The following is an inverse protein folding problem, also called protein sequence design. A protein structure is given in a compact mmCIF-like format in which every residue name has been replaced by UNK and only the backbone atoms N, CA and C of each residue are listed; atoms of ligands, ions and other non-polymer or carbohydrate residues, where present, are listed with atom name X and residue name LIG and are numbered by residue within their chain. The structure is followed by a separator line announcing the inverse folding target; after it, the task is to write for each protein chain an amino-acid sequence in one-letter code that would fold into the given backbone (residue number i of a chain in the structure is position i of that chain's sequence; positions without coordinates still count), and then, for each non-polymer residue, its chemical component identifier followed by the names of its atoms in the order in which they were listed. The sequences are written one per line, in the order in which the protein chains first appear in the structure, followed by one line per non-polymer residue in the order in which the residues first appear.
data_IF_444260509207
#
_entry.id   IF_444260509207
#
_cell.length_a   1.000
_cell.length_b   1.000
_cell.length_c   1.000
_cell.angle_alpha   90.00
_cell.angle_beta   90.00
_cell.angle_gamma   90.00
#
_symmetry.space_group_name_H-M   'P 1'
#
loop_
_entity.id
_entity.type
_entity.pdbx_description
1 polymer ?
#
# COMPACT_ATOMS: atom_id res chain seq x y z
N UNK A 1 37.34 5.81 -12.62
CA UNK A 1 36.24 5.62 -11.46
C UNK A 1 35.57 5.66 -12.03
N UNK A 2 34.82 4.08 -11.95
CA UNK A 2 33.50 3.81 -12.32
C UNK A 2 32.07 4.59 -11.25
N UNK A 3 31.45 5.18 -12.49
CA UNK A 3 29.84 5.55 -11.80
C UNK A 3 29.16 4.28 -11.36
N UNK A 4 29.73 3.40 -10.88
CA UNK A 4 28.90 2.27 -10.62
C UNK A 4 28.17 2.38 -9.04
N UNK A 5 29.39 2.95 -8.24
CA UNK A 5 29.18 3.23 -6.50
C UNK A 5 28.36 4.18 -6.03
N UNK A 6 27.36 5.00 -7.21
CA UNK A 6 26.70 5.97 -6.20
C UNK A 6 25.29 5.63 -6.87
N UNK A 7 24.66 3.89 -7.39
CA UNK A 7 23.51 3.81 -7.28
C UNK A 7 22.86 3.17 -6.02
N UNK A 8 21.60 3.83 -5.28
CA UNK A 8 21.17 3.08 -4.18
C UNK A 8 21.20 1.99 -4.82
N UNK A 9 21.31 0.99 -3.24
CA UNK A 9 20.59 -0.45 -3.63
C UNK A 9 19.35 -0.57 -3.68
N UNK A 10 19.22 -1.95 -4.84
CA UNK A 10 18.50 -2.74 -5.80
C UNK A 10 16.90 -2.56 -4.98
N UNK A 11 15.90 -2.55 -5.04
CA UNK A 11 14.62 -3.06 -4.25
C UNK A 11 14.27 -4.46 -3.34
N UNK A 12 15.54 -5.38 -4.47
CA UNK A 12 15.93 -6.79 -4.11
C UNK A 12 16.94 -6.59 -3.20
N UNK A 13 17.82 -6.02 -3.38
CA UNK A 13 18.92 -6.44 -2.74
C UNK A 13 18.96 -6.38 -1.24
N UNK A 14 19.17 -7.26 -0.70
CA UNK A 14 19.88 -7.42 1.08
C UNK A 14 20.42 -6.16 0.97
N UNK A 15 19.66 -5.15 2.04
CA UNK A 15 20.39 -4.27 2.91
C UNK A 15 21.33 -4.90 3.89
N UNK A 16 22.08 -5.54 3.40
CA UNK A 16 23.49 -5.76 4.69
C UNK A 16 24.05 -4.80 4.50
N UNK A 17 24.25 -4.16 6.15
CA UNK A 17 24.87 -2.78 6.52
C UNK A 17 25.91 -3.27 7.06
N UNK A 18 26.42 -4.10 5.83
CA UNK A 18 27.66 -4.94 6.28
C UNK A 18 28.23 -5.03 5.11
N UNK A 19 28.55 -3.84 4.00
CA UNK A 19 29.24 -3.74 3.16
C UNK A 19 29.41 -2.26 2.58
N UNK A 20 30.12 -2.09 3.71
CA UNK A 20 31.39 -0.82 3.62
C UNK A 20 32.24 -1.08 3.86
N UNK A 21 33.29 -1.26 2.98
CA UNK A 21 34.30 -1.84 2.76
C UNK A 21 35.29 -0.76 3.60
N UNK A 22 35.80 -1.15 4.57
CA UNK A 22 36.61 -0.08 5.37
C UNK A 22 37.97 0.30 4.84
N UNK A 23 37.95 1.92 4.52
CA UNK A 23 38.75 2.89 4.36
C UNK A 23 38.40 3.17 5.73
N UNK A 24 39.87 3.33 6.69
CA UNK A 24 40.17 3.77 7.77
C UNK A 24 39.47 5.31 8.02
N UNK A 25 38.88 5.70 9.65
CA UNK A 25 37.92 6.63 10.44
C UNK A 25 36.65 6.77 10.05
N UNK A 26 36.30 5.80 11.18
CA UNK A 26 35.31 6.12 12.08
C UNK A 26 33.45 5.55 11.02
N UNK A 27 33.11 4.47 11.13
CA UNK A 27 31.59 3.99 11.07
C UNK A 27 31.36 4.55 12.19
N UNK A 28 30.12 5.36 12.43
CA UNK A 28 29.27 5.51 13.59
C UNK A 28 28.06 4.73 13.62
N UNK A 29 28.18 3.71 13.65
CA UNK A 29 26.42 3.07 13.78
C UNK A 29 26.50 2.56 14.97
N UNK A 30 25.50 3.69 15.66
CA UNK A 30 25.01 3.93 16.96
C UNK A 30 23.73 3.34 16.44
N UNK A 31 23.61 2.26 17.03
CA UNK A 31 22.09 1.71 16.50
C UNK A 31 21.28 0.25 17.61
N UNK A 32 22.12 0.13 18.55
CA UNK A 32 22.13 -0.90 20.12
C UNK A 32 22.06 0.10 21.23
N UNK A 33 22.41 1.40 21.27
CA UNK A 33 22.94 1.68 22.46
C UNK A 33 21.71 2.43 23.24
N UNK A 34 20.94 3.23 22.67
CA UNK A 34 19.63 3.66 23.33
C UNK A 34 18.51 2.58 24.01
N UNK A 35 18.08 1.43 23.53
CA UNK A 35 17.68 0.46 23.57
C UNK A 35 17.88 -0.30 24.81
N UNK A 36 19.58 -0.43 24.98
CA UNK A 36 19.97 -1.15 25.84
C UNK A 36 19.67 -0.33 27.60
N UNK A 37 19.86 1.20 27.26
CA UNK A 37 19.93 2.25 28.44
C UNK A 37 18.03 2.52 29.04
N UNK A 38 17.62 2.00 27.73
CA UNK A 38 16.03 2.09 28.56
C UNK A 38 15.71 0.76 28.89
N UNK A 39 15.59 -0.69 28.30
CA UNK A 39 15.50 -1.40 28.87
C UNK A 39 16.58 -1.45 30.58
N UNK A 40 17.28 -1.18 30.37
CA UNK A 40 18.01 -1.14 31.85
C UNK A 40 17.31 -0.48 32.74
N UNK A 41 16.88 0.91 32.40
CA UNK A 41 15.49 1.68 33.51
C UNK A 41 14.87 0.83 33.56
N UNK A 42 13.51 0.08 33.18
CA UNK A 42 12.74 -1.03 32.84
C UNK A 42 12.98 -2.30 33.83
N UNK A 43 13.93 -2.89 33.72
CA UNK A 43 14.46 -3.81 34.57
C UNK A 43 14.69 -3.56 36.28
N UNK A 44 14.10 -2.54 36.79
CA UNK A 44 14.25 -2.34 37.88
C UNK A 44 12.44 -2.33 38.67
N UNK A 45 12.56 -3.72 38.57
CA UNK A 45 11.72 -4.20 39.77
C UNK A 45 10.86 -5.69 39.39
N UNK A 46 11.40 -6.54 39.50
CA UNK A 46 10.86 -8.11 40.55
C UNK A 46 10.19 -8.63 39.32
N UNK A 47 10.17 -10.25 39.71
CA UNK A 47 10.53 -11.38 38.74
C UNK A 47 8.88 -12.34 38.77
N UNK A 48 9.06 -13.78 37.60
CA UNK A 48 9.02 -14.72 37.73
C UNK A 48 7.15 -15.60 37.72
N UNK A 49 7.02 -15.55 36.42
CA UNK A 49 6.66 -16.85 35.98
C UNK A 49 5.66 -16.97 35.38
N UNK A 50 5.76 -17.88 34.11
CA UNK A 50 4.83 -18.62 32.88
C UNK A 50 5.13 -18.54 31.65
N UNK A 51 5.25 -19.88 31.02
CA UNK A 51 6.17 -19.45 29.61
C UNK A 51 5.38 -20.00 28.54
N UNK A 52 4.10 -19.22 28.92
CA UNK A 52 2.87 -18.77 27.72
C UNK A 52 2.63 -17.57 27.77
N UNK A 53 2.81 -16.67 28.63
CA UNK A 53 2.71 -14.96 28.26
C UNK A 53 3.79 -14.85 27.88
N UNK A 54 4.79 -14.69 27.17
CA UNK A 54 6.01 -14.16 26.70
C UNK A 54 5.50 -14.12 25.28
N UNK A 55 5.77 -15.24 24.54
CA UNK A 55 5.09 -14.27 23.32
C UNK A 55 3.75 -13.91 22.81
N UNK A 56 2.89 -14.19 23.57
CA UNK A 56 1.57 -13.08 23.32
C UNK A 56 1.76 -11.80 23.75
N UNK A 57 3.21 -11.39 25.24
CA UNK A 57 3.40 -10.07 25.70
C UNK A 57 3.98 -9.45 24.75
N UNK A 58 4.93 -10.46 24.46
CA UNK A 58 5.81 -9.60 23.55
C UNK A 58 4.88 -9.34 21.73
N UNK A 59 4.14 -9.99 21.51
CA UNK A 59 3.11 -9.67 20.52
C UNK A 59 2.27 -8.56 21.09
N UNK A 60 1.57 -8.53 21.90
CA UNK A 60 0.84 -7.02 22.45
C UNK A 60 1.17 -6.33 22.76
N UNK A 61 2.96 -5.67 23.30
CA UNK A 61 3.48 -4.74 23.77
C UNK A 61 3.85 -4.06 22.59
N UNK A 62 4.27 -5.27 21.18
CA UNK A 62 4.48 -3.96 20.21
C UNK A 62 3.14 -4.09 19.08
N UNK A 63 2.29 -4.11 19.67
CA UNK A 63 0.77 -4.11 19.28
C UNK A 63 0.13 -2.92 19.76
N UNK A 64 0.21 -2.59 21.16
CA UNK A 64 -0.27 -1.37 21.80
C UNK A 64 0.47 -0.11 21.64
N UNK A 65 1.59 -0.23 21.05
CA UNK A 65 2.82 0.71 20.86
C UNK A 65 2.28 1.60 19.31
N UNK A 66 2.07 0.74 18.45
CA UNK A 66 1.65 1.42 17.17
C UNK A 66 0.54 1.79 16.88
N UNK A 67 -0.52 1.14 17.78
CA UNK A 67 -2.46 1.58 17.86
C UNK A 67 -2.63 2.87 18.25
N UNK A 68 -2.17 2.85 19.59
CA UNK A 68 -2.19 3.95 20.34
C UNK A 68 -2.25 5.45 20.12
N UNK A 69 -1.10 5.61 19.29
CA UNK A 69 -0.93 6.63 18.48
C UNK A 69 -1.97 6.90 17.37
N UNK A 70 -2.41 6.30 16.85
CA UNK A 70 -3.64 6.89 15.68
C UNK A 70 -4.79 6.47 16.12
N UNK A 71 -5.23 5.88 17.28
CA UNK A 71 -6.52 5.74 17.95
C UNK A 71 -6.92 6.90 19.29
N UNK A 72 -5.78 7.85 19.72
CA UNK A 72 -5.89 8.87 20.66
C UNK A 72 -5.55 10.15 19.93
N UNK A 73 -4.70 10.25 18.81
CA UNK A 73 -4.28 11.35 18.24
C UNK A 73 -5.31 11.69 17.22
N UNK A 74 -5.79 10.72 16.23
CA UNK A 74 -7.23 11.48 15.45
C UNK A 74 -7.79 12.39 15.79
N UNK A 75 -8.89 11.57 17.14
CA UNK A 75 -9.67 12.49 17.75
C UNK A 75 -9.33 13.52 18.11
N UNK A 76 -8.40 13.93 19.14
CA UNK A 76 -8.00 14.65 19.36
C UNK A 76 -7.61 15.60 18.91
N UNK A 77 -6.90 15.46 17.99
CA UNK A 77 -6.49 16.44 16.84
C UNK A 77 -8.03 17.21 16.03
N UNK A 78 -8.83 15.86 15.55
CA UNK A 78 -10.13 16.69 14.93
C UNK A 78 -10.70 17.23 15.89
N UNK A 79 -10.96 17.26 17.26
CA UNK A 79 -11.29 18.48 18.09
C UNK A 79 -10.72 19.32 18.45
N UNK A 80 -9.89 19.42 18.80
CA UNK A 80 -8.29 20.66 18.06
C UNK A 80 -8.80 21.41 16.87
N UNK A 81 -8.77 20.90 16.27
CA UNK A 81 -9.39 21.54 14.88
C UNK A 81 -10.64 21.66 14.40
N UNK A 82 -11.65 21.67 15.47
CA UNK A 82 -12.91 22.41 15.73
C UNK A 82 -13.06 23.17 16.21
N UNK A 83 -12.16 23.52 17.20
CA UNK A 83 -12.40 24.65 17.99
C UNK A 83 -12.42 25.59 17.62
N UNK A 84 -11.61 26.15 15.85
CA UNK A 84 -11.54 27.24 15.30
C UNK A 84 -11.45 27.10 13.93
N UNK A 85 -12.14 27.73 12.98
CA UNK A 85 -12.19 27.80 11.51
C UNK A 85 -10.79 27.78 11.06
N UNK A 86 -9.84 28.73 11.45
CA UNK A 86 -8.03 28.63 11.21
C UNK A 86 -7.48 27.70 12.14
N UNK A 87 -7.95 27.34 12.86
CA UNK A 87 -7.14 26.18 13.35
C UNK A 87 -7.16 24.84 12.65
N UNK A 88 -8.82 24.68 12.17
CA UNK A 88 -9.02 23.52 11.28
C UNK A 88 -8.07 23.59 10.40
N UNK A 89 -7.63 24.61 9.98
CA UNK A 89 -7.19 24.95 8.21
C UNK A 89 -5.96 24.55 8.58
N UNK A 90 -5.00 25.24 9.63
CA UNK A 90 -3.65 24.91 9.89
C UNK A 90 -3.72 23.23 10.56
N UNK A 91 -4.46 22.65 10.90
CA UNK A 91 -4.00 21.27 11.38
C UNK A 91 -4.34 20.42 10.14
N UNK A 92 -5.58 20.28 9.67
CA UNK A 92 -6.05 20.09 8.29
C UNK A 92 -4.71 19.55 7.20
N UNK A 93 -3.87 20.89 6.98
CA UNK A 93 -3.23 21.13 6.14
C UNK A 93 -1.81 20.32 6.58
N UNK A 94 -1.68 20.70 7.56
CA UNK A 94 -0.22 20.02 8.48
C UNK A 94 -0.22 18.50 8.25
N UNK A 95 -1.60 18.22 8.20
CA UNK A 95 -1.70 16.43 9.03
C UNK A 95 -0.91 15.59 7.80
N UNK A 96 -1.48 15.61 6.19
CA UNK A 96 -0.72 15.25 5.43
C UNK A 96 1.10 14.57 5.59
N UNK A 97 1.34 16.30 6.42
CA UNK A 97 3.01 16.28 6.46
C UNK A 97 3.39 15.57 7.46
N UNK A 98 2.49 15.85 8.79
CA UNK A 98 2.77 14.91 9.31
C UNK A 98 2.84 13.54 9.59
N UNK A 99 1.79 12.72 8.82
CA UNK A 99 1.14 11.52 8.25
C UNK A 99 3.05 10.90 7.82
N UNK A 100 3.08 11.69 6.75
CA UNK A 100 4.60 11.15 5.89
C UNK A 100 5.83 10.99 6.83
N UNK A 101 6.03 11.74 7.91
CA UNK A 101 7.06 12.08 8.82
C UNK A 101 6.76 10.79 9.64
N UNK A 102 5.63 10.55 10.21
CA UNK A 102 5.35 9.22 10.97
C UNK A 102 5.46 8.02 10.18
N UNK A 103 5.39 8.00 8.99
CA UNK A 103 5.33 7.45 7.65
C UNK A 103 7.34 7.13 7.82
N UNK A 104 7.95 7.57 7.71
CA UNK A 104 9.22 7.47 7.19
C UNK A 104 10.20 7.43 9.02
N UNK A 105 9.44 7.98 9.94
CA UNK A 105 9.80 7.47 11.25
C UNK A 105 9.97 6.06 11.99
N UNK A 106 8.11 5.58 11.66
CA UNK A 106 8.03 4.20 11.68
C UNK A 106 9.01 3.18 10.77
N UNK A 107 8.86 3.65 9.50
CA UNK A 107 9.62 2.48 8.40
C UNK A 107 11.21 2.75 8.62
N UNK A 108 11.67 3.50 8.87
CA UNK A 108 12.93 3.26 9.24
C UNK A 108 12.95 2.95 10.65
N UNK A 109 12.40 2.57 11.64
CA UNK A 109 12.41 1.66 12.52
C UNK A 109 11.88 0.10 12.96
N UNK A 110 10.83 0.26 11.82
CA UNK A 110 9.91 -1.23 12.02
C UNK A 110 9.87 -1.62 10.34
N UNK A 111 10.50 -2.57 9.77
CA UNK A 111 9.84 -2.66 8.03
C UNK A 111 8.61 -2.95 8.06
N UNK A 112 7.39 -3.23 8.84
CA UNK A 112 5.87 -3.92 9.10
C UNK A 112 5.32 -3.13 10.26
N UNK A 113 4.71 -2.00 9.89
CA UNK A 113 3.50 -1.50 11.08
C UNK A 113 2.01 -1.45 10.88
N UNK A 114 1.24 -1.72 12.09
CA UNK A 114 -0.28 -1.64 11.29
C UNK A 114 -0.92 -0.50 11.71
N UNK A 115 0.30 0.74 11.97
CA UNK A 115 -0.28 2.05 11.93
C UNK A 115 -1.33 2.09 11.20
N UNK A 116 -1.07 2.44 9.86
CA UNK A 116 -1.72 3.05 8.62
C UNK A 116 -3.13 2.44 8.51
N UNK A 117 -3.15 0.81 8.76
CA UNK A 117 -4.42 0.25 8.62
C UNK A 117 -5.18 0.42 9.88
N UNK A 118 -4.40 0.18 11.01
CA UNK A 118 -5.51 1.38 12.19
C UNK A 118 -6.27 2.61 11.75
N UNK A 119 -5.61 3.58 11.52
CA UNK A 119 -5.87 4.97 11.41
C UNK A 119 -6.75 4.90 10.15
N UNK A 120 -6.68 4.18 8.88
CA UNK A 120 -7.71 4.04 8.38
C UNK A 120 -9.31 3.36 8.65
N UNK A 121 -9.53 2.20 9.34
CA UNK A 121 -10.16 1.59 9.84
C UNK A 121 -11.07 2.55 10.69
N UNK A 122 -10.40 3.18 11.85
CA UNK A 122 -10.32 3.71 12.75
C UNK A 122 -11.20 5.29 11.82
N UNK A 123 -10.69 5.95 11.34
CA UNK A 123 -11.14 6.71 10.89
C UNK A 123 -12.57 6.52 10.10
N UNK A 124 -12.53 5.46 9.10
CA UNK A 124 -14.13 5.49 8.73
C UNK A 124 -15.01 4.83 9.62
N UNK A 125 -14.73 3.77 10.78
CA UNK A 125 -15.52 3.81 12.04
C UNK A 125 -16.05 4.99 12.07
N UNK A 126 -15.22 6.20 12.70
CA UNK A 126 -15.06 7.02 13.11
C UNK A 126 -15.71 8.30 12.96
N UNK A 127 -15.88 8.85 11.35
CA UNK A 127 -16.96 9.11 10.34
C UNK A 127 -18.13 8.54 10.19
N UNK A 128 -18.21 7.52 10.21
CA UNK A 128 -19.41 6.49 10.43
C UNK A 128 -20.45 6.72 11.53
N UNK A 129 -19.68 7.02 12.51
CA UNK A 129 -20.28 6.57 14.06
C UNK A 129 -21.07 8.43 14.51
N UNK A 130 -19.84 9.37 14.14
CA UNK A 130 -20.59 10.31 13.86
C UNK A 130 -22.14 10.98 12.92
N UNK A 131 -21.15 10.57 11.22
CA UNK A 131 -22.51 10.54 10.95
C UNK A 131 -23.92 9.53 11.49
N UNK A 132 -23.83 8.97 12.27
CA UNK A 132 -25.44 8.14 13.17
C UNK A 132 -25.37 9.02 14.26
N UNK A 133 -24.62 9.82 14.73
CA UNK A 133 -24.94 10.37 15.97
C UNK A 133 -24.98 11.37 16.21
N UNK A 134 -24.88 12.17 15.04
CA UNK A 134 -25.13 14.16 15.16
C UNK A 134 -25.32 13.89 13.47
N UNK A 135 -25.52 13.46 12.61
CA UNK A 135 -25.78 13.84 11.31
C UNK A 135 -27.74 13.36 11.34
N UNK A 136 -27.87 11.99 11.34
CA UNK A 136 -29.15 11.27 11.24
C UNK A 136 -30.65 11.89 12.34
N UNK A 137 -29.61 12.09 13.66
CA UNK A 137 -30.65 12.79 14.64
C UNK A 137 -31.41 13.99 13.97
N UNK A 138 -30.76 15.10 12.62
CA UNK A 138 -31.34 16.18 12.42
C UNK A 138 -32.18 15.92 11.66
N UNK A 139 -32.66 14.90 11.13
CA UNK A 139 -33.94 14.47 9.91
C UNK A 139 -34.00 15.03 8.31
N UNK A 140 -32.85 15.48 8.37
CA UNK A 140 -32.53 16.13 6.79
C UNK A 140 -32.03 14.79 6.34
N UNK A 141 -31.94 13.67 6.91
CA UNK A 141 -31.21 12.33 6.06
C UNK A 141 -32.54 10.85 6.06
N UNK A 142 -33.16 10.65 4.59
CA UNK A 142 -33.99 9.87 4.13
C UNK A 142 -33.04 8.38 4.74
N UNK A 143 -33.77 7.60 5.26
CA UNK A 143 -33.87 5.95 5.72
C UNK A 143 -32.98 5.65 4.24
N UNK A 144 -33.44 6.09 2.35
CA UNK A 144 -32.71 5.17 1.69
C UNK A 144 -31.82 5.84 1.73
N UNK A 145 -30.67 7.50 1.80
CA UNK A 145 -29.72 7.81 2.01
C UNK A 145 -28.78 6.80 3.17
N UNK A 146 -29.53 6.80 4.22
CA UNK A 146 -29.02 5.99 5.41
C UNK A 146 -28.57 4.66 4.24
N UNK A 147 -29.35 3.91 4.21
CA UNK A 147 -29.33 2.28 3.83
C UNK A 147 -28.24 2.28 2.81
N UNK A 148 -28.02 3.32 1.68
CA UNK A 148 -26.98 3.60 0.61
C UNK A 148 -25.73 4.04 1.78
N UNK A 149 -25.26 4.58 2.62
CA UNK A 149 -23.56 5.17 2.82
C UNK A 149 -23.91 3.41 3.85
N UNK A 150 -24.44 3.00 4.83
CA UNK A 150 -24.08 2.31 5.26
C UNK A 150 -23.90 0.66 4.60
N UNK A 151 -24.59 0.39 3.66
CA UNK A 151 -24.51 -0.36 2.05
C UNK A 151 -22.84 -0.08 1.82
N UNK A 152 -22.92 0.91 1.59
CA UNK A 152 -21.29 1.31 0.97
C UNK A 152 -19.93 1.00 1.93
N UNK A 153 -20.12 1.36 2.93
CA UNK A 153 -19.17 1.39 4.03
C UNK A 153 -19.12 -0.18 4.37
N UNK A 154 -20.57 -1.14 4.43
CA UNK A 154 -19.98 -2.50 4.19
C UNK A 154 -19.46 -2.83 3.09
N UNK A 155 -19.66 -2.72 1.75
CA UNK A 155 -18.83 -2.78 0.67
C UNK A 155 -17.68 -2.70 0.40
N UNK A 156 -17.17 -1.63 1.04
CA UNK A 156 -15.98 -1.29 1.62
C UNK A 156 -14.97 -1.38 2.23
N UNK A 157 -15.31 -1.70 3.49
CA UNK A 157 -14.92 -3.31 4.35
C UNK A 157 -14.57 -4.93 3.69
N UNK A 158 -15.78 -5.08 2.94
CA UNK A 158 -15.82 -6.41 2.53
C UNK A 158 -14.43 -6.34 1.12
N UNK A 159 -14.62 -5.23 0.21
CA UNK A 159 -13.69 -5.51 -0.75
C UNK A 159 -12.30 -4.74 0.01
N UNK A 160 -12.08 -4.68 0.93
CA UNK A 160 -10.82 -4.42 1.94
C UNK A 160 -10.36 -5.64 2.02
N UNK A 161 -11.21 -6.72 2.69
CA UNK A 161 -11.04 -7.55 3.28
C UNK A 161 -10.32 -8.70 1.82
N UNK A 162 -11.13 -8.74 1.04
CA UNK A 162 -10.90 -9.09 0.26
C UNK A 162 -9.49 -9.25 -1.02
N UNK A 163 -9.02 -7.62 -0.68
CA UNK A 163 -7.83 -7.53 -1.50
C UNK A 163 -6.86 -7.67 -0.17
N UNK A 164 -6.68 -7.68 1.13
CA UNK A 164 -6.00 -8.37 2.01
C UNK A 164 -5.43 -10.01 1.13
N UNK A 165 -6.62 -10.65 1.26
CA UNK A 165 -6.40 -12.59 1.01
C UNK A 165 -5.41 -12.92 0.55
N UNK A 166 -4.94 -12.45 -0.39
CA UNK A 166 -3.78 -13.25 -1.14
C UNK A 166 -3.72 -12.17 -2.39
N UNK A 167 -2.02 -11.80 -2.61
CA UNK A 167 -1.66 -10.74 -3.61
C UNK A 167 -1.16 -12.02 -5.10
N UNK A 168 -1.22 -13.39 -4.44
CA UNK A 168 -0.47 -14.09 -5.63
C UNK A 168 0.91 -14.51 -5.60
N UNK A 169 1.18 -15.12 -4.53
CA UNK A 169 2.10 -15.49 -3.94
C UNK A 169 2.87 -16.52 -5.11
N UNK A 170 4.83 -16.38 -5.06
CA UNK A 170 5.42 -17.53 -6.19
C UNK A 170 4.94 -18.41 -5.09
N UNK A 171 4.89 -19.76 -5.54
CA UNK A 171 5.19 -21.29 -5.02
C UNK A 171 6.51 -21.74 -5.24
N UNK A 172 7.07 -22.61 -4.40
CA UNK A 172 8.01 -22.99 -4.48
C UNK A 172 8.37 -24.09 -5.41
N UNK A 173 6.84 -24.83 -5.51
CA UNK A 173 6.43 -25.66 -6.50
C UNK A 173 7.06 -24.95 -8.02
N UNK A 174 7.56 -24.25 -8.34
CA UNK A 174 8.13 -23.51 -9.75
C UNK A 174 9.59 -24.16 -9.59
N UNK A 175 9.98 -25.26 -8.85
CA UNK A 175 11.32 -25.52 -8.75
C UNK A 175 11.58 -26.58 -9.88
N UNK A 176 10.39 -27.45 -10.16
CA UNK A 176 10.89 -28.94 -10.75
C UNK A 176 10.38 -28.65 -12.29
N UNK A 177 10.66 -27.73 -13.14
CA UNK A 177 9.74 -27.07 -14.62
C UNK A 177 11.29 -28.12 -15.63
N UNK A 178 12.42 -27.02 -14.69
CA UNK A 178 13.68 -27.01 -15.54
C UNK A 178 14.72 -28.34 -15.05
N UNK A 179 14.22 -29.06 -14.45
CA UNK A 179 15.51 -29.85 -13.17
C UNK A 179 15.48 -31.08 -13.82
N UNK A 180 14.90 -31.49 -14.79
CA UNK A 180 15.28 -33.34 -15.22
C UNK A 180 15.75 -32.79 -16.72
N UNK A 181 17.27 -32.80 -16.30
CA UNK A 181 18.77 -33.21 -17.12
C UNK A 181 19.13 -34.76 -17.63
N UNK A 182 18.94 -35.07 -18.86
CA UNK A 182 19.38 -36.23 -19.31
C UNK A 182 21.19 -36.33 -19.37
N UNK A 183 21.52 -36.89 -18.64
CA UNK A 183 23.26 -37.25 -18.81
C UNK A 183 23.51 -37.55 -19.66
N UNK A 184 24.66 -36.62 -20.49
CA UNK A 184 25.31 -37.11 -21.02
C UNK A 184 27.15 -35.89 -21.45
N UNK A 185 27.98 -36.92 -20.97
CA UNK A 185 29.26 -35.83 -21.25
C UNK A 185 29.94 -35.90 -22.48
N UNK A 186 30.81 -34.87 -22.49
CA UNK A 186 31.68 -34.48 -23.54
C UNK A 186 31.94 -35.10 -24.97
N UNK A 187 32.28 -33.85 -26.02
CA UNK A 187 33.35 -33.53 -26.19
C UNK A 187 33.23 -32.10 -26.87
N UNK A 188 34.41 -31.23 -26.80
CA UNK A 188 35.31 -30.22 -27.64
C UNK A 188 34.59 -30.13 -29.00
N UNK A 189 34.20 -28.76 -29.50
CA UNK A 189 35.09 -28.15 -30.86
C UNK A 189 34.76 -26.76 -30.92
N UNK A 190 35.93 -25.62 -31.31
CA UNK A 190 35.37 -24.70 -32.03
C UNK A 190 34.71 -24.26 -33.25
N UNK A 191 33.98 -23.33 -33.89
CA UNK A 191 34.17 -22.40 -34.56
C UNK A 191 32.86 -21.47 -34.90
N UNK A 192 33.04 -20.34 -35.14
CA UNK A 192 32.73 -19.18 -35.76
C UNK A 192 31.46 -18.59 -35.93
N UNK A 193 30.80 -17.41 -35.68
CA UNK A 193 29.92 -16.23 -36.37
C UNK A 193 28.60 -17.19 -37.31
N UNK A 194 27.43 -16.56 -36.86
CA UNK A 194 26.45 -16.08 -37.42
C UNK A 194 25.58 -15.43 -36.81
N UNK A 195 25.46 -13.99 -36.81
CA UNK A 195 24.77 -13.42 -36.15
C UNK A 195 23.10 -13.50 -36.92
N UNK A 196 22.45 -14.39 -35.90
CA UNK A 196 20.74 -13.79 -36.25
C UNK A 196 20.16 -13.19 -35.41
N UNK A 197 19.89 -11.54 -35.54
CA UNK A 197 19.23 -11.47 -34.94
C UNK A 197 17.50 -11.62 -34.59
N UNK A 198 17.37 -12.41 -34.22
CA UNK A 198 15.73 -12.91 -33.49
C UNK A 198 15.68 -12.17 -32.86
N UNK A 199 14.58 -11.41 -32.98
CA UNK A 199 13.73 -10.22 -31.79
C UNK A 199 13.64 -10.89 -30.78
N UNK A 200 13.73 -11.71 -29.75
CA UNK A 200 13.40 -11.90 -28.55
C UNK A 200 12.73 -10.81 -27.89
N UNK A 201 11.70 -10.49 -27.82
CA UNK A 201 10.99 -9.45 -26.49
C UNK A 201 12.31 -9.84 -25.33
N UNK A 202 12.41 -8.64 -24.42
CA UNK A 202 12.96 -8.49 -23.23
C UNK A 202 12.53 -9.46 -22.51
N UNK A 203 11.32 -10.22 -22.32
CA UNK A 203 10.40 -9.93 -21.07
C UNK A 203 9.76 -11.28 -20.50
N UNK A 204 10.02 -12.50 -21.50
CA UNK A 204 9.79 -13.74 -20.75
C UNK A 204 10.77 -14.41 -20.42
N UNK A 205 12.18 -14.42 -19.46
CA UNK A 205 12.87 -14.92 -18.89
C UNK A 205 12.67 -14.96 -17.64
N UNK A 206 12.51 -16.34 -16.98
CA UNK A 206 12.55 -16.69 -15.62
C UNK A 206 13.90 -16.10 -14.82
N UNK A 207 13.22 -15.70 -13.47
CA UNK A 207 14.53 -15.15 -12.84
C UNK A 207 14.94 -15.61 -11.31
N UNK A 208 16.02 -16.07 -10.69
CA UNK A 208 16.13 -16.59 -9.60
C UNK A 208 15.97 -15.53 -8.33
N UNK A 209 15.34 -15.07 -7.42
CA UNK A 209 15.42 -14.60 -5.98
C UNK A 209 16.49 -15.32 -5.66
N UNK A 210 17.42 -14.15 -5.04
CA UNK A 210 18.41 -14.04 -4.42
C UNK A 210 17.99 -14.45 -2.55
N UNK A 211 17.01 -13.94 -2.34
CA UNK A 211 16.33 -13.78 -1.00
C UNK A 211 15.32 -15.25 -0.87
N UNK A 212 14.83 -15.22 -1.45
CA UNK A 212 14.15 -16.42 -1.32
C UNK A 212 14.42 -17.61 -2.16
N UNK A 213 15.56 -17.55 -2.80
CA UNK A 213 15.89 -18.91 -3.57
C UNK A 213 15.12 -20.16 -4.30
N UNK A 214 13.98 -19.09 -4.94
CA UNK A 214 13.07 -19.60 -5.87
C UNK A 214 13.03 -19.36 -7.29
N UNK A 215 12.55 -20.13 -8.19
CA UNK A 215 12.46 -19.38 -9.87
C UNK A 215 11.45 -18.60 -9.63
N UNK A 216 11.71 -17.35 -10.16
CA UNK A 216 10.65 -16.03 -10.20
C UNK A 216 10.06 -16.41 -11.62
N UNK A 217 8.82 -16.26 -12.18
CA UNK A 217 8.43 -15.64 -13.63
C UNK A 217 8.37 -14.48 -13.80
N UNK A 218 8.32 -14.28 -15.18
CA UNK A 218 8.43 -12.65 -15.51
C UNK A 218 6.94 -12.02 -14.73
N UNK A 219 7.88 -10.83 -14.39
CA UNK A 219 7.47 -9.38 -13.86
C UNK A 219 7.03 -9.47 -12.02
N UNK A 220 6.95 -11.13 -11.70
CA UNK A 220 7.50 -11.12 -10.23
C UNK A 220 8.31 -10.51 -9.47
N UNK A 221 8.21 -9.72 -8.31
CA UNK A 221 8.96 -9.39 -7.52
C UNK A 221 9.52 -9.88 -6.01
N UNK A 222 10.36 -10.01 -5.38
CA UNK A 222 10.37 -9.87 -3.76
C UNK A 222 9.81 -8.56 -3.20
N UNK A 223 9.10 -8.90 -2.09
CA UNK A 223 8.80 -7.83 -1.44
C UNK A 223 9.78 -7.86 -0.27
N UNK A 224 10.82 -6.74 0.18
CA UNK A 224 11.82 -6.87 0.79
C UNK A 224 11.01 -6.51 2.71
N UNK A 225 9.87 -5.93 2.43
CA UNK A 225 8.69 -5.66 3.41
C UNK A 225 8.11 -6.85 4.18
N UNK A 226 7.92 -7.82 2.67
CA UNK A 226 7.07 -9.13 3.21
C UNK A 226 8.25 -10.13 3.26
N UNK A 227 8.97 -9.94 3.00
CA UNK A 227 10.13 -11.61 2.86
C UNK A 227 9.45 -12.14 1.56
N UNK A 228 8.52 -12.28 1.02
CA UNK A 228 7.84 -13.49 0.06
C UNK A 228 8.06 -12.56 -0.99
N UNK A 229 8.14 -13.42 -2.27
CA UNK A 229 7.99 -12.74 -3.45
C UNK A 229 6.31 -12.73 -4.48
N UNK A 230 6.35 -12.14 -4.99
CA UNK A 230 4.34 -11.96 -5.30
C UNK A 230 4.56 -11.90 -7.00
N UNK A 231 3.62 -12.55 -7.28
CA UNK A 231 3.72 -12.62 -8.71
C UNK A 231 2.94 -11.37 -9.43
N UNK A 232 3.59 -10.62 -10.63
CA UNK A 232 3.34 -9.30 -11.06
C UNK A 232 3.22 -8.00 -9.82
N UNK A 233 4.16 -8.19 -9.36
CA UNK A 233 4.31 -7.39 -7.78
C UNK A 233 4.37 -5.71 -8.15
N UNK A 234 2.99 -5.34 -8.10
CA UNK A 234 3.07 -3.64 -8.28
C UNK A 234 3.29 -3.04 -6.80
N UNK A 235 3.10 -2.86 -5.53
CA UNK A 235 3.84 -2.07 -4.62
C UNK A 235 3.37 -3.21 -3.35
N UNK A 236 4.18 -2.93 -1.77
CA UNK A 236 3.65 -3.09 -1.04
C UNK A 236 2.74 -1.60 -0.64
N UNK A 237 1.62 -1.79 -0.19
CA UNK A 237 0.80 -0.69 0.60
C UNK A 237 0.29 -0.70 1.61
N UNK A 238 1.23 0.52 2.80
CA UNK A 238 1.10 0.20 4.08
C UNK A 238 0.00 0.43 4.38
N UNK A 239 -0.93 1.04 3.76
CA UNK A 239 -2.33 1.36 4.18
C UNK A 239 -3.36 -0.09 4.31
N UNK A 240 -3.19 -0.81 3.80
CA UNK A 240 -3.68 -2.39 3.70
C UNK A 240 -2.93 -3.51 4.50
N UNK A 241 -1.62 -2.87 4.70
CA UNK A 241 -0.55 -3.84 5.42
C UNK A 241 -0.12 -5.28 4.68
N UNK A 242 0.08 -4.77 3.24
CA UNK A 242 -0.13 -6.23 2.60
C UNK A 242 0.12 -5.53 0.80
N UNK A 243 0.67 -6.65 -0.01
CA UNK A 243 1.45 -6.35 -0.71
C UNK A 243 0.22 -6.39 -1.92
N UNK A 244 -0.11 -5.52 -3.27
CA UNK A 244 -0.97 -5.77 -4.04
C UNK A 244 -0.08 -6.07 -4.98
N UNK A 245 -0.51 -6.97 -5.78
CA UNK A 245 -0.13 -8.48 -7.09
C UNK A 245 -0.74 -8.84 -7.62
N UNK A 246 -0.69 -9.50 -8.85
CA UNK A 246 -1.76 -10.08 -9.86
C UNK A 246 -2.94 -10.99 -9.09
N UNK A 247 -2.83 -11.02 -7.76
CA UNK A 247 -4.04 -11.96 -7.30
C UNK A 247 -5.12 -11.52 -6.17
N UNK A 248 -4.93 -9.73 -6.63
CA UNK A 248 -5.29 -8.75 -5.83
C UNK A 248 -6.04 -7.29 -6.38
N UNK A 249 -4.89 -6.82 -7.42
CA UNK A 249 -5.07 -5.54 -7.83
C UNK A 249 -6.51 -5.65 -8.27
N UNK A 250 -7.02 -6.32 -8.82
CA UNK A 250 -8.64 -5.96 -9.24
C UNK A 250 -9.58 -5.65 -8.15
N UNK A 251 -9.26 -6.04 -7.04
CA UNK A 251 -10.15 -6.18 -5.52
C UNK A 251 -9.54 -4.67 -5.29
N UNK A 252 -8.36 -4.10 -5.15
CA UNK A 252 -7.75 -2.92 -4.74
C UNK A 252 -7.88 -1.65 -5.31
N UNK A 253 -8.72 -2.10 -6.85
CA UNK A 253 -9.23 -1.12 -7.48
C UNK A 253 -10.73 -0.99 -6.93
N UNK A 254 -11.64 -2.06 -7.31
CA UNK A 254 -12.66 -2.13 -6.41
C UNK A 254 -12.71 -1.46 -5.06
N UNK A 255 -11.89 -1.78 -4.28
CA UNK A 255 -11.69 -1.19 -2.67
C UNK A 255 -11.50 0.69 -3.05
N UNK A 256 -10.86 0.82 -4.09
CA UNK A 256 -10.77 2.60 -4.69
C UNK A 256 -11.19 2.99 -4.69
N UNK A 257 -12.31 2.95 -5.78
CA UNK A 257 -13.76 3.18 -6.39
C UNK A 257 -14.67 3.29 -5.35
N UNK A 258 -15.41 2.00 -4.30
CA UNK A 258 -16.14 1.89 -3.40
C UNK A 258 -16.19 2.85 -2.73
N UNK A 259 -14.92 2.97 -2.05
CA UNK A 259 -14.31 3.82 -0.84
C UNK A 259 -14.93 5.20 -1.35
N UNK A 260 -14.31 5.98 -2.31
CA UNK A 260 -14.41 7.00 -2.87
C UNK A 260 -16.01 7.44 -3.07
N UNK A 261 -16.43 6.27 -4.00
CA UNK A 261 -18.05 6.69 -4.12
C UNK A 261 -18.91 6.90 -2.81
N UNK A 262 -18.30 6.00 -1.88
CA UNK A 262 -19.00 5.60 -0.40
C UNK A 262 -18.52 7.77 0.23
N UNK A 263 -17.54 7.41 0.08
CA UNK A 263 -16.87 9.02 0.68
C UNK A 263 -17.69 10.39 0.35
N UNK A 264 -17.24 10.76 -1.07
CA UNK A 264 -18.18 11.29 -1.62
C UNK A 264 -19.53 11.88 -1.46
N UNK A 265 -19.98 10.29 -1.52
CA UNK A 265 -21.34 10.75 -1.36
C UNK A 265 -21.94 10.96 0.41
N UNK A 266 -21.60 10.47 1.69
CA UNK A 266 -21.12 10.68 2.96
C UNK A 266 -20.77 12.45 3.24
N UNK A 267 -19.85 12.88 2.24
CA UNK A 267 -19.11 14.07 2.12
C UNK A 267 -20.67 15.01 2.19
N UNK A 268 -21.17 14.84 0.71
CA UNK A 268 -22.46 15.38 0.84
C UNK A 268 -23.86 15.67 1.07
N UNK A 269 -23.91 14.52 1.84
CA UNK A 269 -24.74 14.45 2.93
C UNK A 269 -24.65 15.27 4.19
N UNK A 270 -23.61 15.15 4.75
CA UNK A 270 -22.90 15.74 5.69
C UNK A 270 -22.71 17.16 5.46
N UNK A 271 -22.50 17.68 4.44
CA UNK A 271 -22.73 19.09 4.10
C UNK A 271 -23.86 19.90 4.06
N UNK A 272 -24.85 19.49 3.48
CA UNK A 272 -26.30 19.50 2.74
C UNK A 272 -26.86 19.67 4.16
N UNK A 273 -26.58 18.57 5.36
CA UNK A 273 -27.36 19.06 6.58
C UNK A 273 -26.45 19.75 7.40
N UNK A 274 -25.49 20.23 7.46
CA UNK A 274 -24.73 21.08 8.10
C UNK A 274 -25.13 22.48 7.39
N UNK A 275 -24.93 23.00 6.23
CA UNK A 275 -25.09 23.99 5.20
C UNK A 275 -26.16 23.89 4.54
N UNK A 276 -28.33 23.72 4.60
CA UNK A 276 -28.69 23.39 3.74
C UNK A 276 -29.05 24.79 2.79
N UNK A 277 -28.59 25.66 3.26
CA UNK A 277 -28.75 27.21 2.45
C UNK A 277 -27.06 27.62 1.59
N UNK A 278 -26.62 26.47 1.63
CA UNK A 278 -25.52 26.74 0.59
C UNK A 278 -25.01 25.82 -0.51
N UNK A 279 -24.29 26.38 -1.59
CA UNK A 279 -24.02 25.26 -2.60
C UNK A 279 -23.12 24.59 -1.94
N UNK A 280 -22.90 22.90 -2.46
CA UNK A 280 -22.03 22.44 -2.15
C UNK A 280 -20.35 22.87 -1.99
N UNK A 281 -20.17 23.31 -3.17
CA UNK A 281 -18.47 24.14 -3.24
C UNK A 281 -18.55 25.44 -1.60
N UNK A 282 -19.36 26.24 -2.06
CA UNK A 282 -19.66 27.02 -1.19
C UNK A 282 -19.30 26.68 0.51
N UNK A 283 -20.68 25.42 0.47
CA UNK A 283 -20.50 24.95 1.62
C UNK A 283 -18.76 24.05 2.77
N UNK A 284 -18.07 23.66 1.29
CA UNK A 284 -16.95 23.17 1.47
C UNK A 284 -16.13 24.01 2.53
N UNK A 285 -15.98 25.15 1.66
CA UNK A 285 -15.53 26.32 1.78
C UNK A 285 -15.66 27.40 3.30
N UNK A 286 -16.91 27.19 3.36
CA UNK A 286 -17.80 28.51 4.23
C UNK A 286 -19.03 27.85 4.37
N UNK A 287 -19.71 28.10 5.99
CA UNK A 287 -20.90 28.10 6.19
C UNK A 287 -21.27 28.48 7.64
N UNK A 288 -21.80 29.38 7.65
CA UNK A 288 -22.32 30.46 8.57
C UNK A 288 -22.60 29.98 9.99
N UNK A 289 -21.68 29.84 11.28
CA UNK A 289 -22.20 29.54 12.57
C UNK A 289 -22.30 28.20 12.68
N UNK A 290 -21.48 27.35 11.83
CA UNK A 290 -21.09 25.92 11.67
C UNK A 290 -20.58 25.84 13.59
N UNK A 291 -19.93 27.11 13.68
CA UNK A 291 -18.69 26.45 14.91
C UNK A 291 -19.05 26.94 16.00
N UNK A 292 -20.53 27.42 15.43
CA UNK A 292 -21.11 27.82 17.21
C UNK A 292 -21.47 26.79 18.16
N UNK A 293 -21.52 25.19 17.15
CA UNK A 293 -21.80 24.27 18.58
C UNK A 293 -20.79 23.31 18.28
N UNK A 294 -20.35 22.92 19.63
CA UNK A 294 -19.13 21.93 19.15
C UNK A 294 -19.42 20.03 18.10
N UNK A 295 -20.68 20.03 18.21
CA UNK A 295 -20.73 18.79 17.67
C UNK A 295 -21.24 19.19 15.95
N UNK A 296 -21.48 20.18 15.56
CA UNK A 296 -21.38 20.76 14.61
C UNK A 296 -20.42 20.97 13.60
N UNK A 297 -19.23 21.55 14.37
CA UNK A 297 -17.80 21.77 14.09
C UNK A 297 -17.04 20.80 13.69
N UNK A 298 -17.25 19.84 14.68
CA UNK A 298 -16.44 18.58 14.65
C UNK A 298 -17.08 17.69 13.28
N UNK A 299 -17.95 17.56 13.29
CA UNK A 299 -18.90 17.00 12.06
C UNK A 299 -18.42 17.81 10.43
N UNK A 300 -18.30 19.34 10.54
CA UNK A 300 -17.70 20.11 9.70
C UNK A 300 -15.86 19.72 9.37
N UNK A 301 -15.46 19.52 10.44
CA UNK A 301 -13.72 19.38 10.12
C UNK A 301 -14.05 18.13 9.88
N UNK A 302 -14.52 17.09 10.04
CA UNK A 302 -14.54 15.75 9.77
C UNK A 302 -15.15 15.48 8.20
N UNK A 303 -15.87 16.48 7.58
CA UNK A 303 -16.30 16.25 6.26
C UNK A 303 -14.53 17.03 5.98
N UNK A 304 -14.15 17.98 5.95
CA UNK A 304 -12.89 18.18 5.54
C UNK A 304 -11.36 17.28 5.31
N UNK A 305 -11.51 16.47 6.76
CA UNK A 305 -10.83 15.59 6.68
C UNK A 305 -10.86 14.35 5.66
N UNK A 306 -12.36 13.95 5.28
CA UNK A 306 -12.81 13.21 4.15
C UNK A 306 -12.46 13.53 3.27
N UNK A 307 -12.73 14.68 2.93
CA UNK A 307 -12.15 15.16 1.66
C UNK A 307 -10.97 15.25 1.38
N UNK A 308 -9.84 15.25 1.91
CA UNK A 308 -8.41 15.37 2.15
C UNK A 308 -8.19 13.85 1.63
N UNK A 309 -8.61 13.27 2.98
CA UNK A 309 -8.66 11.36 2.15
C UNK A 309 -8.75 11.20 1.27
N UNK A 310 -10.33 11.36 0.63
CA UNK A 310 -11.00 11.06 -0.62
C UNK A 310 -9.95 11.64 -1.64
N UNK A 311 -9.40 12.62 -1.74
CA UNK A 311 -8.62 13.57 -2.57
C UNK A 311 -7.03 12.52 -2.78
N UNK A 312 -6.53 12.31 -1.84
CA UNK A 312 -5.46 11.54 -1.83
C UNK A 312 -5.80 10.01 -2.63
N UNK A 313 -6.42 9.36 -2.19
CA UNK A 313 -7.41 8.15 -2.78
C UNK A 313 -7.63 8.19 -4.21
N UNK A 314 -8.45 8.95 -4.37
CA UNK A 314 -8.78 9.59 -5.90
C UNK A 314 -7.42 9.80 -6.52
N UNK A 315 -5.99 10.29 -6.45
CA UNK A 315 -5.06 10.47 -6.67
C UNK A 315 -4.20 8.76 -7.12
N UNK A 316 -4.17 8.15 -6.10
CA UNK A 316 -3.87 6.88 -6.29
C UNK A 316 -4.80 5.82 -7.15
N UNK A 317 -6.22 6.10 -7.44
CA UNK A 317 -6.50 5.64 -8.03
C UNK A 317 -6.48 6.01 -9.70
N UNK A 318 -6.57 7.00 -9.95
CA UNK A 318 -5.91 8.06 -11.95
C UNK A 318 -4.52 7.33 -11.70
N UNK A 319 -3.85 7.23 -10.63
CA UNK A 319 -2.19 6.56 -10.81
C UNK A 319 -2.26 5.11 -11.23
N UNK A 320 -2.89 4.19 -10.80
CA UNK A 320 -3.16 2.94 -10.69
C UNK A 320 -4.28 2.62 -12.40
N UNK A 321 -5.14 3.26 -12.67
CA UNK A 321 -5.72 3.44 -14.15
C UNK A 321 -4.76 3.65 -15.27
N UNK A 322 -3.85 5.01 -14.93
CA UNK A 322 -3.12 5.40 -15.76
C UNK A 322 -2.05 4.05 -16.02
N UNK A 323 -1.30 3.73 -14.93
CA UNK A 323 -0.60 2.78 -15.04
C UNK A 323 -0.86 1.27 -15.56
N UNK A 324 -2.29 1.28 -15.35
CA UNK A 324 -2.89 -0.18 -16.07
C UNK A 324 -3.29 -0.08 -17.97
N UNK A 325 -3.01 1.62 -18.03
CA UNK A 325 -3.50 1.63 -18.84
C UNK A 325 -2.54 1.82 -19.98
N UNK A 326 -1.29 1.67 -19.07
CA UNK A 326 -0.01 1.70 -20.25
C UNK A 326 0.57 -0.25 -19.73
N UNK A 327 -0.10 -0.77 -19.34
CA UNK A 327 0.37 -2.02 -18.71
C UNK A 327 1.61 -2.13 -17.59
N UNK A 328 1.73 -1.05 -17.26
CA UNK A 328 2.85 -0.85 -16.30
C UNK A 328 2.59 -1.12 -14.67
N UNK A 329 3.67 -1.79 -13.90
CA UNK A 329 3.52 -2.08 -12.44
C UNK A 329 3.75 -0.79 -12.12
N UNK A 330 3.68 -0.35 -10.48
CA UNK A 330 4.48 0.81 -9.88
C UNK A 330 5.57 0.45 -9.90
N UNK A 331 6.18 -0.57 -9.76
CA UNK A 331 7.70 -0.58 -9.28
C UNK A 331 8.03 -1.17 -10.57
N UNK A 332 7.19 -1.62 -11.57
CA UNK A 332 8.12 -1.33 -12.65
C UNK A 332 8.22 0.57 -13.08
N UNK A 333 7.57 1.07 -13.05
CA UNK A 333 7.57 2.52 -13.40
C UNK A 333 8.79 3.35 -12.19
N UNK A 334 8.83 2.51 -11.13
CA UNK A 334 9.57 3.31 -9.91
C UNK A 334 11.28 2.41 -10.66
N UNK A 335 11.80 1.34 -11.31
CA UNK A 335 12.62 0.97 -11.60
C UNK A 335 13.18 1.53 -12.56
N UNK A 336 11.87 1.80 -13.58
CA UNK A 336 12.17 2.87 -14.95
C UNK A 336 12.56 3.84 -14.95
N UNK A 337 12.03 4.68 -13.94
CA UNK A 337 12.45 6.08 -13.26
C UNK A 337 13.94 6.17 -12.84
N UNK A 338 14.29 5.28 -12.24
CA UNK A 338 15.87 4.86 -11.13
C UNK A 338 16.87 4.37 -12.27
N UNK A 339 16.50 4.00 -13.03
CA UNK A 339 17.20 3.08 -14.56
C UNK A 339 17.50 4.50 -15.06
N UNK A 340 16.84 5.26 -15.20
CA UNK A 340 16.87 6.69 -16.55
C UNK A 340 15.96 5.73 -17.61
N UNK A 341 15.61 5.09 -17.98
CA UNK A 341 14.77 4.02 -19.08
C UNK A 341 13.02 4.39 -19.28
N UNK A 342 12.76 4.56 -18.64
CA UNK A 342 11.53 5.50 -18.83
C UNK A 342 11.13 6.72 -19.35
N UNK A 343 10.12 6.96 -20.34
CA UNK A 343 9.47 7.61 -20.98
C UNK A 343 8.35 8.60 -19.95
N UNK A 344 8.83 9.59 -19.22
CA UNK A 344 7.89 10.26 -18.46
C UNK A 344 6.39 10.95 -19.46
N UNK A 345 5.55 10.21 -19.10
CA UNK A 345 4.15 11.33 -20.30
C UNK A 345 3.23 11.37 -19.30
N UNK A 346 2.31 12.39 -19.67
CA UNK A 346 1.43 13.31 -19.06
C UNK A 346 1.83 13.97 -17.72
N UNK A 347 2.40 15.18 -18.27
CA UNK A 347 3.36 15.88 -17.25
C UNK A 347 3.90 15.04 -15.91
N UNK A 348 4.52 13.26 -16.33
CA UNK A 348 5.33 13.15 -14.89
C UNK A 348 4.26 12.23 -14.65
N UNK A 349 3.04 12.03 -14.79
CA UNK A 349 1.31 11.09 -14.09
C UNK A 349 2.06 9.12 -14.37
N UNK A 350 2.66 9.63 -16.03
CA UNK A 350 2.65 8.45 -16.85
C UNK A 350 4.08 7.30 -16.97
N UNK A 351 4.55 6.62 -16.33
CA UNK A 351 5.75 6.47 -17.18
C UNK A 351 6.01 5.19 -18.10
N UNK A 352 5.80 5.22 -19.24
CA UNK A 352 5.79 4.35 -20.19
C UNK A 352 7.18 3.96 -20.61
N UNK A 353 6.93 2.51 -19.96
CA UNK A 353 8.40 1.38 -20.63
C UNK A 353 8.43 0.73 -21.99
N UNK A 354 7.12 0.72 -22.64
CA UNK A 354 6.93 -0.07 -23.83
C UNK A 354 7.07 -1.14 -23.83
N UNK A 355 7.70 -2.28 -23.00
CA UNK A 355 7.62 -3.64 -22.89
C UNK A 355 6.69 -4.33 -23.22
N UNK A 356 5.69 -4.24 -22.25
CA UNK A 356 4.12 -4.62 -22.15
C UNK A 356 2.80 -4.19 -22.89
N UNK A 357 3.34 -3.15 -23.05
CA UNK A 357 2.06 -2.34 -23.32
C UNK A 357 1.89 -2.87 -25.31
N UNK A 358 0.11 -3.40 -25.56
CA UNK A 358 -0.34 -3.97 -26.73
C UNK A 358 -1.77 -2.86 -26.85
N UNK A 359 -1.58 -1.41 -26.07
CA UNK A 359 -2.82 -0.82 -27.04
C UNK A 359 -3.36 -0.69 -25.64
N UNK A 360 -4.22 0.04 -25.44
CA UNK A 360 -5.24 1.18 -24.46
C UNK A 360 -6.03 -0.54 -23.94
N UNK A 361 -7.02 -0.91 -25.23
CA UNK A 361 -8.17 -1.70 -25.24
C UNK A 361 -7.29 -3.13 -24.50
N UNK A 362 -6.43 -3.41 -25.39
CA UNK A 362 -6.38 -4.89 -24.63
C UNK A 362 -5.43 -5.03 -23.70
N UNK A 363 -4.79 -3.98 -23.21
CA UNK A 363 -4.18 -3.74 -21.64
C UNK A 363 -5.20 -3.98 -20.64
N UNK A 364 -5.96 -3.11 -21.12
CA UNK A 364 -7.27 -3.39 -20.28
C UNK A 364 -8.09 -5.16 -19.83
N UNK A 365 -8.08 -5.66 -21.31
CA UNK A 365 -8.51 -6.80 -21.33
C UNK A 365 -7.71 -7.44 -21.02
N UNK A 366 -6.35 -7.32 -20.64
CA UNK A 366 -5.06 -8.71 -19.87
C UNK A 366 -5.58 -8.33 -18.37
N UNK A 367 -5.72 -7.31 -17.86
CA UNK A 367 -5.96 -6.54 -16.47
C UNK A 367 -6.60 -7.16 -15.91
N UNK A 368 -7.98 -7.59 -16.92
CA UNK A 368 -9.45 -7.91 -16.42
C UNK A 368 -9.77 -9.43 -16.66
N UNK A 369 -8.59 -9.93 -17.05
CA UNK A 369 -8.52 -11.02 -17.57
C UNK A 369 -7.68 -12.18 -17.28
N UNK A 370 -6.71 -11.47 -16.32
CA UNK A 370 -5.37 -12.04 -15.34
C UNK A 370 -6.00 -12.84 -14.54
N UNK A 371 -5.77 -14.64 -14.56
CA UNK A 371 -6.29 -15.21 -13.21
C UNK A 371 -5.66 -14.91 -12.14
N UNK A 372 -7.06 -15.07 -11.08
CA UNK A 372 -6.43 -15.10 -10.03
C UNK A 372 -5.55 -16.02 -9.77
N UNK A 373 -4.71 -16.50 -8.94
CA UNK A 373 -3.57 -17.73 -8.54
C UNK A 373 -4.49 -18.90 -8.16
N UNK A 374 -5.58 -19.13 -7.45
CA UNK A 374 -6.72 -19.82 -6.97
C UNK A 374 -6.97 -20.54 -7.75
N UNK A 375 -7.26 -20.26 -9.21
CA UNK A 375 -7.55 -21.21 -10.35
C UNK A 375 -6.49 -21.74 -11.69
N UNK A 376 -5.99 -22.54 -11.01
CA UNK A 376 -4.80 -23.47 -11.86
C UNK A 376 -5.47 -25.04 -12.16
N UNK A 377 -6.28 -24.54 -13.29
CA UNK A 377 -6.53 -26.21 -13.72
C UNK A 377 -5.45 -26.97 -13.29
N UNK A 378 -6.12 -28.04 -12.97
CA UNK A 378 -5.81 -30.11 -12.90
C UNK A 378 -5.42 -30.01 -14.44
N UNK A 379 -3.91 -29.66 -14.97
CA UNK A 379 -4.00 -30.11 -16.30
C UNK A 379 -4.39 -31.82 -16.63
N UNK A 380 -5.16 -32.04 -17.47
CA UNK A 380 -6.31 -33.28 -17.48
C UNK A 380 -5.21 -34.04 -17.84
N UNK A 381 -4.54 -34.97 -17.05
CA UNK A 381 -4.14 -36.16 -17.90
C UNK A 381 -4.51 -36.92 -19.15
N UNK A 382 -3.68 -36.94 -20.05
CA UNK A 382 -4.03 -37.40 -21.29
C UNK A 382 -4.42 -39.66 -20.51
N UNK A 383 -6.15 -39.32 -21.29
CA UNK A 383 -6.32 -41.04 -21.32
C UNK A 383 -5.37 -41.80 -22.42
N UNK A 384 -4.45 -42.40 -22.01
CA UNK A 384 -3.78 -43.44 -22.57
C UNK A 384 -5.48 -44.48 -22.62
N UNK A 385 -5.15 -45.38 -24.14
CA UNK A 385 -6.34 -46.21 -24.43
C UNK A 385 -4.39 -47.16 -24.70
#
# INVERSE_FOLDING_TARGET
MKWEKLKPPEPDDPMCCCECDVFQYGCCCDCEDLDEAFNRWLRDKAPKSGCHSFLLGALIDNLEISLVPALVLLPLLMRVAALHYLLGIMILTALPGLVLWLYYATHKRKRRTLFFLTLALYSLAYMYYLFITEIVPRGDVSRLQLCTVTAGMIFTIASLVRTKRSPGFVSTAAREVDGKGSPALSESVQTEASSSFSGSRPSDKWSRCPVCKIARPPRAGHCGTCGVCVQRLDHHCVWINSCVGQGNHRSFLLTLCVFLLTSLYGITLVLRSLCPQQYLVSALFYCPGVYSQSSSALCFTCAWYSVIVTGGLLYLLVAQVVNISFNVTEREAQLALRNKTGQSRLWGLAVATGTYSRGFYQNWVDFLTMADASTCPRSGAPHLV
#
